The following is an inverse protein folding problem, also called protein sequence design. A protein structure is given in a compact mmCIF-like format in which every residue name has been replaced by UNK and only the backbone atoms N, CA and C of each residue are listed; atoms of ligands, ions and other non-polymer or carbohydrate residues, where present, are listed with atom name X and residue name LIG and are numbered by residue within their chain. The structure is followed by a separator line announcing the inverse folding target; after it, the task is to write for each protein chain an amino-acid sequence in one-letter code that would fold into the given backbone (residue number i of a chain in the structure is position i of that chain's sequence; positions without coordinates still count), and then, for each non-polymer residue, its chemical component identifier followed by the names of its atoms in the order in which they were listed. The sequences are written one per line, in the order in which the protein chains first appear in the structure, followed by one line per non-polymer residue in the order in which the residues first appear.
data_IF_628500767400
#
_entry.id   IF_628500767400
#
_cell.length_a   1.000
_cell.length_b   1.000
_cell.length_c   1.000
_cell.angle_alpha   90.00
_cell.angle_beta   90.00
_cell.angle_gamma   90.00
#
_symmetry.space_group_name_H-M   'P 1'
#
loop_
_entity.id
_entity.type
_entity.pdbx_description
1 polymer ?
#
# COMPACT_ATOMS: atom_id res chain seq x y z
N UNK A 1 -46.53 -22.99 -26.95
CA UNK A 1 -47.71 -21.98 -26.68
C UNK A 1 -46.52 -20.48 -26.47
N UNK A 2 -46.47 -19.91 -27.44
CA UNK A 2 -46.03 -18.56 -27.55
C UNK A 2 -46.91 -17.69 -26.71
N UNK A 3 -46.29 -16.52 -26.05
CA UNK A 3 -46.72 -15.24 -26.25
C UNK A 3 -45.65 -14.11 -25.60
N UNK A 4 -44.47 -13.55 -26.23
CA UNK A 4 -44.13 -12.08 -26.29
C UNK A 4 -45.24 -10.93 -26.05
N UNK A 5 -44.47 -9.90 -25.41
CA UNK A 5 -45.11 -8.38 -26.01
C UNK A 5 -44.21 -7.60 -25.71
N UNK A 6 -43.82 -6.67 -26.64
CA UNK A 6 -42.52 -5.76 -26.71
C UNK A 6 -43.56 -4.15 -26.76
N UNK A 7 -43.14 -3.54 -26.46
CA UNK A 7 -43.05 -1.72 -26.88
C UNK A 7 -43.22 -1.11 -25.83
N UNK A 8 -43.11 0.46 -26.11
CA UNK A 8 -43.18 1.60 -25.34
C UNK A 8 -41.99 2.50 -25.34
N UNK A 9 -41.43 3.13 -26.32
CA UNK A 9 -40.54 4.29 -26.36
C UNK A 9 -41.87 5.01 -26.77
N UNK A 10 -41.45 6.10 -25.56
CA UNK A 10 -42.17 7.58 -25.86
C UNK A 10 -41.47 8.72 -25.82
N UNK A 11 -41.29 9.40 -26.72
CA UNK A 11 -40.60 10.63 -26.44
C UNK A 11 -41.87 12.32 -26.80
N UNK A 12 -41.83 13.32 -25.87
CA UNK A 12 -42.32 14.37 -25.88
C UNK A 12 -42.35 15.36 -25.41
N UNK A 13 -40.96 16.20 -25.93
CA UNK A 13 -41.63 17.23 -26.50
C UNK A 13 -42.10 18.86 -25.60
N UNK A 14 -41.58 20.01 -25.82
CA UNK A 14 -41.38 21.14 -25.62
C UNK A 14 -42.48 21.72 -25.31
N UNK A 15 -42.40 23.28 -24.88
CA UNK A 15 -43.64 24.21 -24.65
C UNK A 15 -43.65 24.55 -23.27
N UNK A 16 -44.14 26.25 -22.76
CA UNK A 16 -43.32 27.13 -23.18
C UNK A 16 -44.50 28.01 -22.12
N UNK A 17 -44.19 29.15 -21.62
CA UNK A 17 -44.73 30.59 -21.68
C UNK A 17 -45.70 30.54 -20.40
N UNK A 18 -45.19 31.79 -19.75
CA UNK A 18 -46.22 32.64 -18.68
C UNK A 18 -47.20 32.35 -17.37
N UNK A 19 -47.62 32.66 -15.79
CA UNK A 19 -46.33 34.38 -15.80
C UNK A 19 -47.72 34.11 -14.34
N UNK A 20 -46.95 34.62 -13.34
CA UNK A 20 -47.84 35.61 -12.10
C UNK A 20 -47.99 34.74 -10.87
N UNK A 21 -47.94 34.81 -9.73
CA UNK A 21 -47.79 36.23 -9.32
C UNK A 21 -47.11 36.08 -7.36
N UNK A 22 -46.48 36.31 -6.89
CA UNK A 22 -45.93 36.60 -5.38
C UNK A 22 -46.31 38.13 -5.64
N UNK A 23 -46.68 38.87 -4.18
CA UNK A 23 -46.57 40.08 -3.31
C UNK A 23 -45.43 40.39 -3.01
N UNK A 24 -45.28 41.40 -3.04
CA UNK A 24 -44.07 42.04 -2.53
C UNK A 24 -43.64 42.48 -0.81
N UNK A 25 -42.50 42.81 -0.27
CA UNK A 25 -42.55 43.99 0.50
C UNK A 25 -40.99 44.14 -0.05
N UNK A 26 -41.10 45.99 0.32
CA UNK A 26 -39.97 46.19 0.09
C UNK A 26 -38.91 47.15 0.82
N UNK A 27 -37.87 47.64 0.91
CA UNK A 27 -37.15 48.45 1.08
C UNK A 27 -35.86 48.41 0.89
N UNK A 28 -35.11 48.94 -0.30
CA UNK A 28 -34.31 50.44 -0.31
C UNK A 28 -32.71 50.34 0.11
N UNK A 29 -31.50 49.82 -0.73
CA UNK A 29 -31.12 50.69 -1.86
C UNK A 29 -29.06 51.83 -1.07
N UNK A 30 -28.20 51.28 -0.97
CA UNK A 30 -27.96 52.18 -2.27
C UNK A 30 -26.30 51.60 -2.38
N UNK A 31 -25.08 51.96 -3.17
CA UNK A 31 -24.74 50.91 -4.44
C UNK A 31 -23.06 50.93 -4.01
N UNK A 32 -22.44 49.45 -4.77
CA UNK A 32 -21.14 49.92 -5.85
C UNK A 32 -19.78 49.87 -5.09
N UNK A 33 -18.67 49.20 -4.95
CA UNK A 33 -17.57 49.65 -6.38
C UNK A 33 -17.08 48.31 -6.09
N UNK A 34 -16.23 47.69 -7.32
CA UNK A 34 -15.22 47.11 -7.78
C UNK A 34 -13.88 47.85 -7.87
N UNK A 35 -12.95 46.66 -7.86
CA UNK A 35 -11.64 47.52 -8.50
C UNK A 35 -11.42 47.03 -9.13
N UNK A 36 -10.49 46.98 -10.29
CA UNK A 36 -9.84 46.94 -11.59
C UNK A 36 -8.25 46.19 -10.99
N UNK A 37 -8.24 45.49 -11.99
CA UNK A 37 -6.62 44.77 -12.32
C UNK A 37 -5.86 46.35 -12.72
N UNK A 38 -4.51 46.48 -12.30
CA UNK A 38 -3.88 47.09 -12.08
C UNK A 38 -2.15 46.60 -13.23
N UNK A 39 -1.83 46.59 -14.27
CA UNK A 39 -0.77 46.11 -14.80
C UNK A 39 -0.23 47.04 -14.66
N UNK A 40 1.41 47.25 -14.24
CA UNK A 40 2.22 47.90 -14.23
C UNK A 40 3.95 47.26 -14.35
N UNK A 41 4.34 47.92 -15.76
CA UNK A 41 5.25 47.18 -16.56
C UNK A 41 6.90 47.86 -15.51
N UNK A 42 7.79 47.14 -15.35
CA UNK A 42 9.30 47.51 -15.81
C UNK A 42 9.54 48.49 -15.25
N UNK A 43 10.59 48.27 -14.65
CA UNK A 43 12.00 49.63 -14.70
C UNK A 43 12.76 48.31 -13.80
N UNK A 44 13.63 48.89 -14.53
CA UNK A 44 15.23 48.32 -14.59
C UNK A 44 16.03 48.57 -13.35
N UNK A 45 17.00 47.55 -12.91
CA UNK A 45 18.41 47.17 -12.40
C UNK A 45 18.74 48.54 -11.39
N UNK A 46 18.82 47.90 -10.06
CA UNK A 46 20.07 48.08 -9.67
C UNK A 46 20.31 47.16 -8.38
N UNK A 47 21.76 46.88 -8.28
CA UNK A 47 22.73 45.98 -8.25
C UNK A 47 23.59 46.32 -6.48
N UNK A 48 23.06 46.01 -5.30
CA UNK A 48 24.24 46.41 -4.19
C UNK A 48 23.59 47.22 -3.47
N UNK A 49 22.45 45.97 -2.05
CA UNK A 49 22.78 46.33 -1.08
C UNK A 49 22.84 44.71 -0.33
N UNK A 50 24.27 44.30 0.57
CA UNK A 50 24.42 43.77 1.15
C UNK A 50 23.66 43.58 2.75
N UNK A 51 22.40 43.40 2.92
CA UNK A 51 21.76 43.24 3.93
C UNK A 51 21.56 41.43 3.77
N UNK A 52 22.23 41.06 5.10
CA UNK A 52 21.00 40.17 5.97
C UNK A 52 20.47 39.56 6.50
N UNK A 53 19.48 39.55 5.47
CA UNK A 53 17.86 39.26 5.99
C UNK A 53 18.17 38.21 6.47
N UNK A 54 18.18 37.42 7.77
CA UNK A 54 17.67 36.63 8.31
C UNK A 54 16.19 36.57 8.39
N UNK A 55 15.91 35.73 7.26
CA UNK A 55 14.64 34.88 7.38
C UNK A 55 14.24 34.07 8.18
N UNK A 56 13.97 34.52 9.42
CA UNK A 56 14.01 33.40 10.11
C UNK A 56 12.26 32.82 9.95
N UNK A 57 12.85 31.95 8.90
CA UNK A 57 11.64 30.86 8.44
C UNK A 57 10.67 29.96 10.09
N UNK A 58 10.21 30.91 10.43
CA UNK A 58 9.10 30.04 11.45
C UNK A 58 9.02 29.13 11.36
N UNK A 59 9.77 28.24 12.12
CA UNK A 59 9.57 26.65 12.12
C UNK A 59 9.22 26.03 13.32
N UNK A 60 7.61 25.21 13.18
CA UNK A 60 7.25 24.77 14.11
C UNK A 60 7.53 23.38 14.47
N UNK A 61 7.86 23.40 15.92
CA UNK A 61 8.56 22.02 16.20
C UNK A 61 8.04 20.69 15.99
N UNK A 62 6.62 20.68 15.58
CA UNK A 62 5.96 19.63 15.55
C UNK A 62 6.17 19.22 13.68
N UNK A 63 6.70 19.76 12.93
CA UNK A 63 6.82 19.96 11.34
C UNK A 63 8.06 19.32 11.37
N UNK A 64 9.15 19.48 12.60
CA UNK A 64 11.00 18.60 13.10
C UNK A 64 10.09 16.93 13.23
N UNK A 65 9.68 17.05 13.93
CA UNK A 65 8.83 15.41 14.84
C UNK A 65 8.45 14.56 13.20
N UNK A 66 7.53 15.37 12.55
CA UNK A 66 6.82 14.63 11.01
C UNK A 66 8.21 14.60 9.40
N UNK A 67 9.56 15.49 9.60
CA UNK A 67 10.13 15.47 8.61
C UNK A 67 10.74 14.10 8.88
N UNK A 68 11.32 14.04 10.71
CA UNK A 68 11.85 13.02 11.25
C UNK A 68 10.84 11.50 10.74
N UNK A 69 10.05 11.20 11.43
CA UNK A 69 9.16 10.59 10.82
C UNK A 69 9.27 9.68 9.45
N UNK A 70 9.05 10.86 8.52
CA UNK A 70 8.59 10.51 7.42
C UNK A 70 10.22 10.13 6.74
N UNK A 71 11.29 10.20 7.36
CA UNK A 71 12.61 10.25 6.82
C UNK A 71 13.07 8.93 6.87
N UNK A 72 12.28 7.85 8.18
CA UNK A 72 12.36 7.14 8.74
C UNK A 72 11.71 6.00 7.52
N UNK A 73 10.32 6.34 6.66
CA UNK A 73 9.72 5.24 5.95
C UNK A 73 10.28 5.68 4.60
N UNK A 74 10.10 3.99 3.76
CA UNK A 74 10.43 4.33 2.37
C UNK A 74 9.70 4.90 1.86
N UNK A 75 10.17 5.96 0.48
CA UNK A 75 9.32 6.80 -0.39
C UNK A 75 8.37 6.04 -0.88
N UNK A 76 8.27 4.69 -0.95
CA UNK A 76 7.28 3.78 -1.45
C UNK A 76 6.34 3.18 -0.51
N UNK A 77 4.88 2.87 -0.80
CA UNK A 77 4.59 1.73 0.16
C UNK A 77 4.65 1.08 -0.09
N UNK A 78 4.38 -0.32 0.61
CA UNK A 78 4.26 -2.20 0.53
C UNK A 78 3.88 -2.32 -0.70
N UNK A 79 2.06 -1.14 -0.88
CA UNK A 79 1.42 -1.64 -1.96
C UNK A 79 1.98 -1.17 -3.45
N UNK A 80 2.49 -0.20 -3.45
CA UNK A 80 3.08 0.87 -4.46
C UNK A 80 4.21 -0.24 -4.98
N UNK A 81 5.00 -0.92 -4.26
CA UNK A 81 6.14 -1.81 -4.66
C UNK A 81 5.09 -3.28 -5.31
N UNK A 82 4.62 -3.92 -4.54
CA UNK A 82 3.66 -4.54 -5.24
C UNK A 82 3.10 -4.56 -6.51
N UNK A 83 2.45 -3.30 -6.64
CA UNK A 83 2.21 -2.78 -8.02
C UNK A 83 2.95 -2.40 -9.40
N UNK A 84 4.77 -1.64 -8.73
CA UNK A 84 5.60 -2.09 -9.55
C UNK A 84 5.79 -3.23 -10.56
N UNK A 85 6.10 -4.46 -9.52
CA UNK A 85 6.34 -5.75 -9.62
C UNK A 85 4.88 -6.12 -10.60
N UNK A 86 4.19 -6.18 -10.77
CA UNK A 86 3.06 -6.35 -11.58
C UNK A 86 2.98 -5.83 -12.91
N UNK A 87 3.25 -4.26 -12.92
CA UNK A 87 2.93 -3.41 -13.82
C UNK A 87 4.59 -4.24 -15.25
N UNK A 88 3.56 -4.04 -16.59
CA UNK A 88 4.51 -3.96 -17.65
C UNK A 88 5.03 -2.02 -17.81
N UNK A 89 6.93 -2.27 -18.17
CA UNK A 89 7.17 -0.76 -18.16
C UNK A 89 6.76 -0.22 -19.07
N UNK A 90 6.05 0.08 -20.21
CA UNK A 90 6.09 0.41 -21.51
C UNK A 90 4.68 0.60 -21.75
N UNK A 91 4.09 -0.58 -21.53
CA UNK A 91 2.76 -0.41 -22.08
C UNK A 91 1.91 0.46 -20.22
N UNK A 92 2.23 0.41 -18.95
CA UNK A 92 1.59 0.97 -17.95
C UNK A 92 0.49 0.38 -17.39
N UNK A 93 0.19 -0.51 -17.61
CA UNK A 93 -1.01 -1.43 -17.07
C UNK A 93 -0.62 -2.88 -16.06
N UNK A 94 -0.94 -3.51 -14.93
CA UNK A 94 -0.68 -4.63 -14.77
C UNK A 94 -0.91 -6.03 -15.38
N UNK A 95 0.09 -7.16 -15.75
CA UNK A 95 -0.10 -8.23 -16.63
C UNK A 95 -1.43 -8.80 -15.90
N UNK A 96 -1.90 -8.54 -15.07
CA UNK A 96 -3.30 -8.86 -14.59
C UNK A 96 -3.92 -8.71 -13.35
N UNK A 97 -5.05 -7.77 -12.85
CA UNK A 97 -5.78 -7.39 -11.84
C UNK A 97 -6.97 -8.50 -11.56
N UNK A 98 -6.25 -9.22 -10.32
CA UNK A 98 -7.35 -10.39 -10.25
C UNK A 98 -8.06 -9.78 -8.62
N UNK A 99 -8.68 -10.67 -8.21
CA UNK A 99 -9.31 -10.70 -6.34
C UNK A 99 -7.89 -10.77 -5.86
N UNK A 100 -7.00 -11.73 -5.78
CA UNK A 100 -5.73 -11.99 -5.27
C UNK A 100 -4.84 -10.79 -4.84
N UNK A 101 -4.38 -10.25 -6.01
CA UNK A 101 -4.01 -8.68 -5.69
C UNK A 101 -4.61 -7.59 -5.36
N UNK A 102 -5.91 -7.70 -5.08
CA UNK A 102 -7.18 -6.58 -4.60
C UNK A 102 -7.25 -7.22 -3.80
N UNK A 103 -7.22 -8.09 -2.72
CA UNK A 103 -7.01 -8.57 -1.61
C UNK A 103 -5.87 -7.85 -0.83
N UNK A 104 -4.67 -8.85 -1.22
CA UNK A 104 -3.78 -8.77 -0.54
C UNK A 104 -3.04 -7.24 -0.28
N UNK A 105 -3.43 -6.16 -1.46
CA UNK A 105 -3.77 -5.25 -0.94
C UNK A 105 -4.10 -4.03 0.26
N UNK A 106 -4.92 -4.71 0.28
CA UNK A 106 -6.27 -4.71 1.56
C UNK A 106 -4.96 -4.93 2.97
N UNK A 107 -4.78 -6.15 2.83
CA UNK A 107 -3.78 -6.52 3.93
C UNK A 107 -2.53 -5.35 3.86
N UNK A 108 -1.83 -5.33 2.68
CA UNK A 108 -0.71 -4.57 2.71
C UNK A 108 -1.55 -2.96 3.25
N UNK A 109 -2.04 -2.50 3.33
CA UNK A 109 -2.60 -1.39 4.27
C UNK A 109 -2.39 -1.30 5.53
N UNK A 110 -3.14 -2.34 6.21
CA UNK A 110 -2.99 -2.95 7.19
C UNK A 110 -1.84 -2.95 7.89
N UNK A 111 -0.57 -3.66 6.72
CA UNK A 111 0.74 -3.77 7.12
C UNK A 111 1.60 -2.50 7.14
N UNK A 112 0.74 -1.62 6.37
CA UNK A 112 1.98 -0.33 6.18
C UNK A 112 1.24 0.87 7.06
N UNK A 113 0.40 0.50 8.28
CA UNK A 113 -0.33 0.94 9.29
C UNK A 113 0.38 0.70 10.15
N UNK A 114 1.20 -0.34 10.88
CA UNK A 114 1.43 -0.83 11.11
C UNK A 114 2.86 -0.49 11.84
N UNK A 115 3.15 -1.03 10.06
CA UNK A 115 4.60 -0.50 10.16
C UNK A 115 5.12 1.03 10.73
N UNK A 116 3.93 1.75 10.37
CA UNK A 116 4.18 3.45 10.32
C UNK A 116 3.32 3.78 11.70
N UNK A 117 3.78 2.75 12.69
CA UNK A 117 2.98 2.40 14.05
C UNK A 117 1.22 3.83 14.51
N UNK A 118 0.82 3.55 13.29
CA UNK A 118 -0.54 4.17 13.68
C UNK A 118 -1.50 3.33 14.16
N UNK A 119 -1.54 1.74 14.08
CA UNK A 119 -2.32 0.94 14.65
C UNK A 119 -1.13 -0.35 15.11
N UNK A 120 -1.94 -0.69 16.14
CA UNK A 120 -1.35 -2.01 16.89
C UNK A 120 -2.44 -3.23 17.41
N UNK A 121 -1.97 -4.36 17.94
CA UNK A 121 -3.01 -5.20 18.17
C UNK A 121 -3.66 -4.55 19.35
N UNK A 122 -4.84 -5.06 20.20
CA UNK A 122 -5.57 -4.25 21.21
C UNK A 122 -4.79 -5.12 22.41
N UNK A 123 -4.18 -4.05 23.54
CA UNK A 123 -3.70 -4.59 24.44
C UNK A 123 -4.30 -5.09 25.53
N UNK A 124 -4.86 -6.41 25.20
CA UNK A 124 -5.67 -7.54 26.13
C UNK A 124 -4.65 -9.20 25.98
N UNK A 125 -4.51 -9.54 27.63
CA UNK A 125 -3.51 -10.64 27.78
C UNK A 125 -4.27 -12.33 27.20
N UNK A 126 -5.65 -11.77 26.91
CA UNK A 126 -6.73 -12.94 26.52
C UNK A 126 -6.66 -13.16 25.17
N UNK A 127 -6.13 -12.16 24.39
CA UNK A 127 -6.16 -12.09 22.84
C UNK A 127 -5.32 -13.30 22.29
N UNK A 128 -4.07 -13.85 22.86
CA UNK A 128 -3.45 -15.05 22.44
C UNK A 128 -4.60 -16.22 22.31
N UNK A 129 -5.79 -16.37 22.59
CA UNK A 129 -6.20 -17.39 22.81
C UNK A 129 -6.90 -17.56 21.75
N UNK A 130 -7.00 -16.65 20.29
CA UNK A 130 -7.63 -16.70 19.45
C UNK A 130 -6.63 -16.94 18.63
N UNK A 131 -6.49 -17.07 16.50
CA UNK A 131 -5.51 -17.12 16.08
C UNK A 131 -5.14 -15.40 15.33
N UNK A 132 -4.30 -15.61 15.07
CA UNK A 132 -3.76 -14.18 14.45
C UNK A 132 -4.35 -13.08 13.62
N UNK A 133 -5.18 -13.99 13.17
CA UNK A 133 -5.79 -12.94 11.91
C UNK A 133 -7.24 -12.43 12.68
N UNK A 134 -7.73 -12.97 14.04
CA UNK A 134 -9.02 -12.95 14.54
C UNK A 134 -8.71 -11.94 15.99
N UNK A 135 -7.50 -11.59 16.46
CA UNK A 135 -7.19 -10.35 17.71
C UNK A 135 -7.35 -9.24 16.64
N UNK A 136 -8.17 -8.71 17.35
CA UNK A 136 -9.04 -7.33 17.53
C UNK A 136 -7.58 -6.13 17.11
N UNK A 137 -7.34 -5.60 16.64
CA UNK A 137 -6.57 -3.71 16.48
C UNK A 137 -7.11 -2.69 16.84
N UNK A 138 -6.53 -1.84 16.99
CA UNK A 138 -6.59 -0.28 17.38
C UNK A 138 -6.16 0.77 16.89
N UNK A 139 -6.35 2.20 16.61
CA UNK A 139 -5.78 2.81 16.49
C UNK A 139 -4.94 3.66 17.86
N UNK A 140 -3.58 3.58 17.06
CA UNK A 140 -2.62 4.28 18.50
C UNK A 140 -1.87 5.92 18.18
N UNK A 141 -2.06 6.49 17.19
CA UNK A 141 -1.35 7.43 16.54
C UNK A 141 -2.61 7.64 15.07
N UNK A 142 -2.84 8.90 15.29
CA UNK A 142 -4.07 9.51 14.36
C UNK A 142 -3.50 10.40 13.36
N UNK A 143 -2.47 10.38 13.53
CA UNK A 143 -1.47 11.47 12.56
C UNK A 143 -1.62 11.17 11.02
N UNK A 144 -2.04 11.90 10.26
CA UNK A 144 -1.85 11.56 8.83
C UNK A 144 -0.49 10.77 8.06
N UNK A 145 -0.21 10.11 7.60
CA UNK A 145 0.83 9.39 6.98
C UNK A 145 0.52 10.24 5.82
N UNK A 146 0.23 11.19 4.89
CA UNK A 146 0.13 11.48 3.55
C UNK A 146 -0.16 10.74 2.42
N UNK A 147 -0.36 9.75 2.84
CA UNK A 147 -0.72 8.17 1.57
C UNK A 147 -2.67 8.33 1.70
N UNK A 148 -2.94 8.56 0.78
CA UNK A 148 -4.58 9.10 0.17
C UNK A 148 -5.33 7.33 0.97
N UNK A 149 -4.79 6.26 0.56
CA UNK A 149 -5.14 4.67 1.58
C UNK A 149 -5.51 4.41 2.40
N UNK A 150 -3.98 4.83 2.78
CA UNK A 150 -3.85 4.85 4.57
C UNK A 150 -4.63 5.56 5.46
N UNK A 151 -4.68 6.99 4.72
CA UNK A 151 -5.77 7.77 5.67
C UNK A 151 -6.88 7.67 5.61
N UNK A 152 -7.58 7.08 4.92
CA UNK A 152 -9.23 6.70 4.75
C UNK A 152 -9.17 5.33 5.58
N UNK A 153 -8.26 4.34 5.42
CA UNK A 153 -8.44 3.60 6.38
C UNK A 153 -8.54 3.47 7.62
N UNK A 154 -7.18 4.74 7.86
CA UNK A 154 -6.90 5.24 9.41
C UNK A 154 -7.95 5.79 10.01
N UNK A 155 -9.00 6.86 9.14
CA UNK A 155 -10.18 8.18 9.60
C UNK A 155 -11.05 6.47 10.24
N UNK A 156 -11.45 5.45 9.19
CA UNK A 156 -12.42 4.75 9.20
C UNK A 156 -12.27 3.93 10.29
N UNK A 157 -11.01 3.58 10.32
CA UNK A 157 -10.70 2.63 11.88
C UNK A 157 -11.34 3.05 13.23
N UNK A 158 -10.62 4.85 12.82
CA UNK A 158 -10.77 5.53 14.45
C UNK A 158 -11.75 5.81 15.01
N UNK A 159 -13.34 5.72 14.07
CA UNK A 159 -14.74 6.27 14.00
C UNK A 159 -15.30 4.93 14.52
N UNK A 160 -14.59 3.76 14.17
CA UNK A 160 -15.24 2.77 14.03
C UNK A 160 -15.22 1.06 15.28
N UNK A 161 -16.01 0.70 16.01
CA UNK A 161 -15.52 -0.60 16.98
C UNK A 161 -14.33 -1.11 16.44
N UNK A 162 -13.95 -1.43 17.33
CA UNK A 162 -12.36 -2.31 17.38
C UNK A 162 -12.84 -3.41 16.63
N UNK A 163 -12.05 -3.84 15.60
CA UNK A 163 -12.67 -5.06 14.70
C UNK A 163 -11.13 -6.09 14.63
N UNK A 164 -11.11 -7.27 13.92
CA UNK A 164 -10.12 -7.99 13.54
C UNK A 164 -9.42 -8.09 12.35
N UNK A 165 -8.06 -8.20 12.17
CA UNK A 165 -6.96 -7.90 11.04
C UNK A 165 -7.81 -8.72 10.41
N UNK A 166 -8.29 -9.65 9.98
CA UNK A 166 -9.42 -10.32 8.92
C UNK A 166 -10.62 -9.64 8.96
N UNK A 167 -11.37 -9.34 9.39
CA UNK A 167 -12.20 -8.35 9.23
C UNK A 167 -11.93 -7.10 8.58
N UNK A 168 -11.07 -6.54 9.12
CA UNK A 168 -10.58 -4.99 8.59
C UNK A 168 -10.41 -5.54 6.98
N UNK A 169 -9.21 -6.65 6.32
CA UNK A 169 -9.13 -6.94 5.40
C UNK A 169 -10.43 -7.73 4.46
N UNK A 170 -11.31 -7.92 5.07
CA UNK A 170 -12.50 -8.54 4.04
C UNK A 170 -13.81 -7.41 3.98
N UNK A 171 -13.62 -6.29 5.32
CA UNK A 171 -14.73 -5.33 5.10
C UNK A 171 -13.84 -4.26 3.80
N UNK A 172 -12.77 -3.68 3.94
CA UNK A 172 -11.79 -3.05 2.84
C UNK A 172 -11.87 -3.53 1.19
N UNK A 173 -11.76 -4.71 1.60
CA UNK A 173 -12.11 -5.90 -0.08
C UNK A 173 -13.78 -5.51 -0.32
N UNK A 174 -14.64 -5.43 0.43
CA UNK A 174 -15.81 -5.62 0.06
C UNK A 174 -16.31 -7.12 -0.10
N UNK A 175 -15.38 -8.47 0.45
CA UNK A 175 -15.64 -9.60 1.07
C UNK A 175 -16.60 -9.75 1.79
N UNK A 176 -17.26 -8.67 2.55
CA UNK A 176 -18.38 -8.98 3.86
C UNK A 176 -19.73 -9.09 3.33
N UNK A 177 -20.81 -10.08 4.17
CA UNK A 177 -21.72 -9.89 3.63
C UNK A 177 -22.74 -8.54 4.60
N UNK A 178 -21.84 -8.16 5.49
CA UNK A 178 -22.62 -6.94 6.82
C UNK A 178 -22.65 -5.70 5.69
N UNK A 179 -24.27 -5.81 5.57
CA UNK A 179 -25.16 -4.61 4.62
C UNK A 179 -24.65 -3.37 5.29
N UNK A 180 -24.52 -3.18 7.28
CA UNK A 180 -24.50 -2.02 7.56
C UNK A 180 -22.93 -0.99 7.47
N UNK A 181 -21.93 -2.12 7.01
CA UNK A 181 -20.12 -1.86 7.01
C UNK A 181 -20.01 -1.86 5.32
N UNK A 182 -21.38 -1.85 4.64
CA UNK A 182 -21.03 -2.05 2.90
C UNK A 182 -20.14 -0.49 2.67
N UNK A 183 -19.93 0.40 3.13
CA UNK A 183 -19.44 1.76 2.99
C UNK A 183 -17.68 1.69 3.25
N UNK A 184 -17.06 0.25 3.84
CA UNK A 184 -16.07 0.02 4.32
C UNK A 184 -14.82 0.07 3.18
N UNK A 185 -15.57 -0.33 1.44
CA UNK A 185 -14.69 -1.09 0.75
C UNK A 185 -13.94 -0.29 0.51
N UNK A 186 -12.76 -0.04 0.30
CA UNK A 186 -11.89 1.33 -0.41
C UNK A 186 -12.50 0.96 -1.68
N UNK A 187 -12.73 1.91 -2.65
CA UNK A 187 -13.03 2.38 -4.26
C UNK A 187 -11.64 2.72 -4.69
N UNK A 188 -11.80 1.76 -5.87
CA UNK A 188 -10.61 2.43 -6.98
C UNK A 188 -8.68 2.64 -6.51
N UNK A 189 -8.75 1.36 -5.56
CA UNK A 189 -7.60 1.20 -4.97
C UNK A 189 -6.48 1.35 -6.33
N UNK A 190 -6.71 0.66 -7.45
CA UNK A 190 -5.72 0.89 -8.80
C UNK A 190 -4.84 2.14 -9.13
N UNK A 191 -6.32 2.90 -9.46
CA UNK A 191 -6.05 3.74 -9.71
C UNK A 191 -6.25 4.83 -8.66
N UNK A 192 -6.18 5.30 -7.54
CA UNK A 192 -5.33 6.06 -6.97
C UNK A 192 -3.59 5.12 -6.18
N UNK A 193 -3.73 4.15 -6.21
CA UNK A 193 -2.44 3.72 -6.37
C UNK A 193 -1.60 4.42 -7.62
N UNK A 194 -2.00 4.33 -8.89
CA UNK A 194 -1.69 4.45 -10.30
C UNK A 194 -1.31 6.05 -9.99
N UNK A 195 -1.93 7.09 -9.51
CA UNK A 195 -1.62 8.20 -9.05
C UNK A 195 -0.71 8.48 -8.21
N UNK A 196 -0.83 8.14 -7.25
CA UNK A 196 0.66 8.06 -6.13
C UNK A 196 1.39 8.17 -6.56
N UNK A 197 1.87 7.31 -7.53
CA UNK A 197 2.81 6.97 -8.12
C UNK A 197 3.44 7.63 -9.35
N UNK A 198 2.64 8.31 -9.98
CA UNK A 198 2.66 9.26 -10.68
C UNK A 198 2.67 10.63 -10.01
N UNK A 199 2.22 11.04 -8.66
CA UNK A 199 2.78 12.50 -7.96
C UNK A 199 3.93 12.23 -7.26
N UNK A 200 4.61 11.02 -7.26
CA UNK A 200 6.27 10.73 -6.76
C UNK A 200 7.01 10.90 -7.90
N UNK A 201 6.54 10.85 -9.10
CA UNK A 201 7.23 10.92 -10.07
C UNK A 201 7.88 9.50 -10.88
N UNK A 202 7.49 8.45 -10.15
CA UNK A 202 7.57 7.09 -10.64
C UNK A 202 7.05 6.58 -11.70
N UNK A 203 5.52 6.95 -12.08
CA UNK A 203 4.98 6.65 -13.41
C UNK A 203 4.63 8.19 -14.23
N UNK A 204 4.61 8.15 -15.37
CA UNK A 204 4.60 9.36 -16.09
C UNK A 204 2.70 8.73 -16.74
N UNK A 205 1.97 9.99 -16.77
CA UNK A 205 0.51 9.70 -17.47
C UNK A 205 0.92 10.27 -19.13
N UNK A 206 0.48 9.02 -19.75
CA UNK A 206 0.48 9.04 -21.68
C UNK A 206 -1.04 8.61 -21.97
N UNK A 207 -1.19 9.70 -23.00
CA UNK A 207 -2.95 9.76 -23.39
C UNK A 207 -2.38 8.18 -24.34
N UNK A 208 -3.23 7.52 -24.50
CA UNK A 208 -3.31 6.74 -25.75
C UNK A 208 -4.52 6.70 -26.63
N UNK A 209 -4.28 7.18 -27.95
CA UNK A 209 -5.30 6.96 -28.80
C UNK A 209 -5.17 5.67 -29.57
N UNK A 210 -6.90 5.17 -28.98
CA UNK A 210 -7.34 4.02 -30.05
C UNK A 210 -8.48 4.57 -30.82
N UNK A 211 -8.79 3.86 -32.14
CA UNK A 211 -9.62 3.85 -32.98
C UNK A 211 -10.76 4.75 -32.64
N UNK A 212 -11.09 4.37 -31.36
CA UNK A 212 -12.95 4.76 -30.83
C UNK A 212 -12.83 5.82 -29.85
N UNK A 213 -11.45 5.67 -28.70
CA UNK A 213 -11.59 6.32 -27.74
C UNK A 213 -9.88 6.43 -27.41
N UNK A 214 -9.73 7.56 -26.57
CA UNK A 214 -8.76 7.75 -26.10
C UNK A 214 -8.41 6.78 -24.63
N UNK A 215 -6.94 6.33 -24.04
CA UNK A 215 -6.90 5.88 -22.69
C UNK A 215 -6.00 6.51 -22.11
N UNK A 216 -6.09 6.83 -20.68
CA UNK A 216 -5.29 6.81 -19.76
C UNK A 216 -4.22 5.96 -19.52
N UNK A 217 -2.76 6.15 -19.81
CA UNK A 217 -1.57 4.66 -19.25
C UNK A 217 -0.71 5.37 -18.82
N UNK A 218 0.28 4.99 -17.61
CA UNK A 218 0.61 5.21 -16.57
C UNK A 218 2.45 4.26 -16.89
N UNK A 219 2.56 4.26 -17.72
CA UNK A 219 4.51 3.66 -18.18
C UNK A 219 5.37 4.13 -17.06
N UNK A 220 6.22 3.39 -17.04
CA UNK A 220 7.37 4.01 -15.88
C UNK A 220 8.04 4.67 -16.66
N UNK A 221 7.97 6.13 -15.72
CA UNK A 221 9.37 6.99 -16.05
C UNK A 221 10.50 6.62 -15.71
N UNK A 222 10.91 6.56 -14.43
CA UNK A 222 11.73 6.48 -13.88
C UNK A 222 12.09 4.89 -13.47
N UNK A 223 12.84 3.81 -14.37
CA UNK A 223 13.27 3.00 -13.93
C UNK A 223 14.17 2.26 -12.36
N UNK A 224 14.56 3.47 -11.59
CA UNK A 224 15.01 2.91 -11.14
C UNK A 224 14.53 2.50 -9.70
N UNK A 225 13.38 3.21 -9.73
CA UNK A 225 12.49 2.70 -8.77
C UNK A 225 12.34 0.92 -8.72
N UNK A 226 11.43 0.41 -9.84
CA UNK A 226 11.22 -0.85 -10.33
C UNK A 226 12.55 -1.74 -9.87
N UNK A 227 13.44 -1.03 -10.92
CA UNK A 227 15.01 -1.87 -10.59
C UNK A 227 15.65 -1.95 -9.11
N UNK A 228 15.11 -1.08 -8.08
CA UNK A 228 15.30 -1.34 -6.63
C UNK A 228 14.53 -2.40 -5.77
N UNK A 229 13.38 -2.19 -6.41
CA UNK A 229 12.42 -3.55 -5.76
C UNK A 229 13.02 -4.66 -6.22
N UNK A 230 12.84 -4.95 -7.46
CA UNK A 230 13.75 -5.80 -8.00
C UNK A 230 14.94 -6.56 -7.85
N UNK A 231 15.88 -5.58 -7.93
CA UNK A 231 17.29 -5.98 -6.58
C UNK A 231 16.90 -6.42 -5.05
N UNK A 232 16.18 -5.97 -4.59
CA UNK A 232 15.89 -6.21 -2.92
C UNK A 232 15.12 -7.48 -3.25
N UNK A 233 13.71 -7.92 -3.70
CA UNK A 233 13.16 -9.41 -4.48
C UNK A 233 14.48 -10.08 -4.08
N UNK A 234 15.53 -9.75 -5.45
CA UNK A 234 16.35 -11.03 -5.88
C UNK A 234 17.51 -11.50 -4.67
N UNK A 235 17.93 -10.68 -3.87
CA UNK A 235 18.85 -10.62 -2.93
C UNK A 235 18.19 -11.33 -1.70
N UNK A 236 16.92 -11.42 -1.51
CA UNK A 236 16.13 -11.90 -0.30
C UNK A 236 15.77 -13.12 -0.50
N UNK A 237 15.23 -13.34 -2.24
CA UNK A 237 15.19 -14.77 -2.49
C UNK A 237 16.11 -15.36 -3.13
N UNK A 238 17.40 -14.86 -3.77
CA UNK A 238 18.44 -15.82 -4.57
C UNK A 238 19.52 -15.37 -3.50
N UNK A 239 19.96 -14.70 -2.99
CA UNK A 239 21.38 -14.50 -2.16
C UNK A 239 21.65 -15.80 -1.06
N UNK A 240 23.36 -15.77 -1.20
CA UNK A 240 23.40 -16.92 0.04
C UNK A 240 24.12 -16.18 1.38
N UNK A 241 23.49 -14.58 1.11
CA UNK A 241 23.93 -14.19 2.47
C UNK A 241 22.67 -13.10 2.71
N UNK A 242 22.51 -13.03 3.63
CA UNK A 242 21.40 -11.88 4.07
C UNK A 242 21.78 -10.38 3.83
N UNK A 243 21.58 -9.51 2.91
CA UNK A 243 21.86 -8.89 2.90
C UNK A 243 21.10 -7.72 1.69
N UNK A 244 20.12 -7.10 2.68
CA UNK A 244 19.36 -5.96 1.80
C UNK A 244 20.12 -4.79 1.11
N UNK A 245 20.04 -4.71 -0.08
CA UNK A 245 21.08 -4.00 -0.80
C UNK A 245 20.36 -2.36 -0.23
N UNK A 246 21.63 -1.84 0.33
CA UNK A 246 21.15 -0.11 0.25
C UNK A 246 20.90 0.88 -0.89
N UNK A 247 20.09 1.48 -0.91
CA UNK A 247 19.98 2.40 -2.28
C UNK A 247 19.74 3.92 -1.68
N UNK A 248 19.62 5.10 -2.25
CA UNK A 248 19.03 6.42 -1.94
C UNK A 248 17.85 6.14 -2.12
N UNK A 249 16.73 5.14 -2.29
CA UNK A 249 15.40 5.21 -2.39
C UNK A 249 15.12 4.20 -1.22
N UNK A 250 16.04 3.77 -0.82
CA UNK A 250 15.44 2.44 0.26
C UNK A 250 17.16 2.47 1.00
N UNK A 251 17.39 3.87 2.11
CA UNK A 251 18.19 3.14 2.89
C UNK A 251 18.92 2.87 3.95
N UNK A 252 19.53 2.88 4.92
CA UNK A 252 19.99 2.48 6.46
C UNK A 252 19.32 2.59 7.23
N UNK A 253 18.58 3.88 7.32
CA UNK A 253 17.75 4.38 8.33
C UNK A 253 16.23 3.74 8.08
N UNK A 254 15.77 3.33 7.01
CA UNK A 254 14.55 2.95 7.47
C UNK A 254 14.15 1.85 8.26
N UNK A 255 13.28 2.34 8.81
CA UNK A 255 12.66 1.34 10.27
C UNK A 255 12.25 0.14 9.42
N UNK A 256 12.63 -1.42 10.55
CA UNK A 256 12.42 -2.29 9.86
C UNK A 256 12.50 -2.84 8.43
N UNK A 257 13.96 -2.23 8.29
CA UNK A 257 14.22 -2.42 7.05
C UNK A 257 14.06 -4.03 6.57
N UNK A 258 14.58 -4.70 7.21
CA UNK A 258 14.68 -6.15 6.82
C UNK A 258 13.00 -6.76 7.25
N UNK A 259 12.45 -6.44 7.98
CA UNK A 259 10.79 -6.78 8.77
C UNK A 259 10.16 -6.63 6.94
N UNK A 260 10.22 -4.88 6.33
CA UNK A 260 9.61 -4.60 5.01
C UNK A 260 9.99 -5.85 3.84
N UNK A 261 11.46 -6.03 3.54
CA UNK A 261 11.56 -6.51 2.24
C UNK A 261 10.92 -7.85 2.23
N UNK A 262 10.45 -8.51 3.82
CA UNK A 262 9.73 -9.99 4.11
C UNK A 262 8.48 -9.70 3.62
N UNK A 263 8.11 -8.73 4.07
CA UNK A 263 6.60 -8.50 4.21
C UNK A 263 6.22 -7.86 2.33
N UNK A 264 7.26 -7.19 1.76
CA UNK A 264 6.91 -7.08 0.32
C UNK A 264 7.26 -8.02 -0.07
N UNK A 265 8.09 -9.14 -0.30
CA UNK A 265 8.04 -10.54 -1.21
C UNK A 265 7.11 -11.59 -0.80
N UNK A 266 6.39 -11.44 0.91
CA UNK A 266 5.50 -12.59 0.83
C UNK A 266 4.24 -12.02 0.31
N UNK A 267 4.05 -10.35 0.28
CA UNK A 267 2.98 -9.87 -0.43
C UNK A 267 2.89 -9.88 -1.77
N UNK A 268 4.10 -9.91 -2.68
CA UNK A 268 4.01 -10.67 -3.29
C UNK A 268 4.10 -11.22 -4.60
N UNK A 269 4.20 -12.37 -3.22
CA UNK A 269 4.02 -14.28 -3.75
C UNK A 269 2.05 -13.84 -3.52
N UNK A 270 1.69 -13.66 -2.64
CA UNK A 270 0.40 -13.78 -2.15
C UNK A 270 -0.63 -12.91 -3.37
N UNK A 271 0.04 -11.89 -3.75
CA UNK A 271 -0.80 -11.24 -5.01
C UNK A 271 -0.23 -11.94 -6.36
N UNK A 272 0.24 -12.90 -6.39
CA UNK A 272 0.12 -13.87 -7.53
C UNK A 272 1.37 -12.86 -8.74
N UNK A 273 2.32 -12.09 -8.13
CA UNK A 273 2.97 -11.04 -9.13
C UNK A 273 4.55 -11.09 -8.88
N UNK A 274 4.84 -12.18 -7.97
CA UNK A 274 6.53 -12.82 -7.68
C UNK A 274 7.20 -13.04 -8.72
N UNK A 275 6.56 -13.82 -10.01
CA UNK A 275 6.78 -14.26 -10.78
C UNK A 275 7.67 -13.75 -11.65
N UNK A 276 6.85 -11.98 -12.15
CA UNK A 276 7.43 -11.36 -12.90
C UNK A 276 9.11 -10.98 -12.14
N UNK A 277 9.15 -10.82 -11.39
CA UNK A 277 10.59 -10.40 -10.81
C UNK A 277 11.47 -11.36 -10.93
N UNK A 278 11.33 -12.91 -10.81
CA UNK A 278 11.85 -14.33 -11.53
C UNK A 278 12.49 -15.01 -13.12
N UNK A 279 11.20 -13.71 -13.81
CA UNK A 279 11.45 -14.45 -15.17
C UNK A 279 13.23 -14.68 -16.25
N UNK A 280 13.82 -13.54 -15.14
CA UNK A 280 15.46 -14.01 -15.72
C UNK A 280 15.92 -15.09 -15.07
N UNK A 281 15.33 -15.97 -14.12
CA UNK A 281 16.30 -16.96 -13.06
C UNK A 281 16.31 -18.37 -13.71
N UNK A 282 16.95 -19.28 -13.91
CA UNK A 282 16.30 -20.46 -14.73
C UNK A 282 15.59 -21.41 -13.61
N UNK A 283 15.34 -22.17 -14.72
CA UNK A 283 13.82 -23.56 -13.73
C UNK A 283 14.34 -23.40 -12.28
N UNK A 284 14.98 -23.91 -12.23
CA UNK A 284 15.48 -24.73 -10.42
C UNK A 284 16.00 -23.33 -9.82
N UNK A 285 16.18 -22.41 -10.05
CA UNK A 285 16.66 -20.99 -9.16
C UNK A 285 15.42 -20.12 -8.86
N UNK A 286 14.13 -20.49 -10.12
CA UNK A 286 13.24 -19.93 -9.52
C UNK A 286 12.49 -20.78 -8.68
N UNK A 287 12.10 -22.27 -8.91
CA UNK A 287 11.75 -22.66 -7.80
C UNK A 287 12.02 -22.97 -6.63
N UNK A 288 13.20 -22.78 -6.51
CA UNK A 288 14.07 -22.37 -5.49
C UNK A 288 13.65 -21.44 -4.25
N UNK A 289 13.97 -19.94 -5.49
CA UNK A 289 13.04 -19.08 -4.54
C UNK A 289 11.69 -18.46 -4.21
N UNK A 290 10.68 -19.73 -5.27
CA UNK A 290 9.46 -19.57 -4.53
C UNK A 290 9.19 -20.48 -3.47
N UNK A 291 9.81 -21.34 -3.44
CA UNK A 291 10.36 -22.42 -2.15
C UNK A 291 10.58 -21.26 -0.35
N UNK A 292 11.97 -20.71 -1.18
CA UNK A 292 12.30 -19.60 -0.04
C UNK A 292 11.54 -18.56 0.69
N UNK A 293 10.27 -18.46 -0.16
CA UNK A 293 9.47 -17.43 -0.50
C UNK A 293 8.17 -17.97 0.35
N UNK A 294 7.93 -19.36 0.23
CA UNK A 294 6.96 -20.02 1.35
C UNK A 294 7.70 -20.44 2.69
N UNK A 295 8.44 -20.59 2.94
CA UNK A 295 9.18 -20.69 4.07
C UNK A 295 9.60 -19.75 5.33
N UNK A 296 9.57 -18.46 4.17
CA UNK A 296 9.45 -16.90 4.94
C UNK A 296 8.17 -16.85 5.56
N UNK A 297 7.25 -17.05 4.51
CA UNK A 297 5.62 -16.75 4.46
C UNK A 297 5.45 -17.92 6.03
N UNK A 298 5.34 -18.52 5.88
CA UNK A 298 5.42 -19.61 7.05
C UNK A 298 5.94 -19.18 8.45
N UNK A 299 7.21 -19.00 8.19
CA UNK A 299 7.82 -18.15 9.79
C UNK A 299 7.54 -16.98 10.39
N UNK A 300 6.63 -15.95 9.30
CA UNK A 300 6.57 -14.59 9.91
C UNK A 300 5.37 -14.56 9.99
N UNK A 301 4.54 -15.33 9.13
CA UNK A 301 3.18 -15.74 9.43
C UNK A 301 2.81 -16.36 11.26
N UNK A 302 3.49 -16.21 12.00
CA UNK A 302 3.69 -16.60 13.63
C UNK A 302 4.18 -15.45 14.18
N UNK A 303 3.77 -15.92 15.40
CA UNK A 303 4.37 -14.39 16.51
C UNK A 303 4.47 -15.12 17.77
N UNK A 304 5.73 -14.90 18.53
CA UNK A 304 6.98 -14.09 17.92
C UNK A 304 7.44 -14.58 16.91
N UNK A 305 8.26 -13.57 16.14
CA UNK A 305 9.02 -14.63 14.80
C UNK A 305 9.95 -15.32 14.73
N UNK A 306 9.64 -16.56 14.54
CA UNK A 306 10.37 -17.53 14.54
C UNK A 306 10.66 -18.55 15.90
N UNK A 307 8.73 -18.11 16.46
CA UNK A 307 8.78 -19.36 17.23
C UNK A 307 8.12 -20.81 16.65
N UNK A 308 8.68 -21.40 15.51
CA UNK A 308 8.07 -21.89 14.87
C UNK A 308 9.52 -23.15 15.78
N UNK A 309 9.00 -24.31 16.21
CA UNK A 309 10.55 -25.01 16.60
C UNK A 309 10.64 -25.83 15.39
N UNK A 310 11.80 -26.13 15.78
CA UNK A 310 12.28 -26.54 14.19
C UNK A 310 11.92 -28.33 13.84
N UNK A 311 11.38 -28.87 14.40
CA UNK A 311 10.92 -29.81 14.85
C UNK A 311 9.34 -29.99 14.50
N UNK A 312 8.68 -28.95 13.88
CA UNK A 312 6.87 -28.94 13.61
C UNK A 312 7.24 -28.97 12.13
N UNK A 313 8.08 -28.69 11.41
CA UNK A 313 8.56 -28.86 10.00
C UNK A 313 7.76 -30.21 9.76
N UNK A 314 6.82 -30.84 8.97
CA UNK A 314 6.68 -31.90 8.62
C UNK A 314 7.45 -32.88 7.66
N UNK A 315 7.38 -34.27 8.37
CA UNK A 315 8.16 -35.23 7.85
C UNK A 315 7.56 -36.01 6.41
N UNK A 316 7.26 -34.67 5.73
CA UNK A 316 5.96 -35.38 4.98
C UNK A 316 6.24 -34.63 3.58
N UNK A 317 7.41 -33.79 3.39
CA UNK A 317 7.55 -33.42 2.12
C UNK A 317 9.07 -33.20 1.36
N UNK A 318 9.32 -34.57 0.42
CA UNK A 318 10.09 -34.93 -0.20
C UNK A 318 11.39 -34.72 0.57
N UNK A 319 12.05 -36.02 1.21
CA UNK A 319 13.23 -36.48 1.25
C UNK A 319 14.09 -36.73 0.09
N UNK A 320 14.34 -35.22 -0.72
CA UNK A 320 15.11 -35.22 -1.87
C UNK A 320 16.70 -35.39 -1.23
N UNK A 321 17.22 -36.75 -1.51
CA UNK A 321 18.30 -36.77 -1.31
C UNK A 321 19.16 -36.09 -2.34
N UNK A 322 19.90 -35.12 -1.66
CA UNK A 322 20.78 -34.25 -2.40
C UNK A 322 21.21 -33.20 -1.90
N UNK A 323 22.66 -33.12 -1.89
CA UNK A 323 23.97 -31.97 -1.82
C UNK A 323 23.33 -30.06 -1.09
N UNK A 324 24.01 -30.20 0.06
CA UNK A 324 23.80 -28.94 0.83
C UNK A 324 23.55 -27.41 0.75
N UNK A 325 22.51 -27.72 0.14
CA UNK A 325 21.96 -25.96 -0.22
C UNK A 325 21.00 -26.15 1.05
N UNK A 326 20.17 -27.00 1.43
CA UNK A 326 18.95 -27.04 2.59
C UNK A 326 19.48 -26.28 3.94
N UNK A 327 21.42 -26.73 4.24
CA UNK A 327 21.41 -25.91 5.14
C UNK A 327 21.71 -24.61 5.38
N UNK A 328 22.11 -24.29 3.81
CA UNK A 328 22.09 -22.79 3.55
C UNK A 328 20.86 -21.85 3.45
N UNK A 329 20.12 -21.90 2.67
CA UNK A 329 18.38 -21.73 2.80
C UNK A 329 17.91 -21.72 4.48
N UNK A 330 18.55 -22.23 5.14
CA UNK A 330 17.72 -22.53 6.63
C UNK A 330 18.84 -21.54 7.53
N UNK A 331 19.98 -21.50 7.10
CA UNK A 331 21.09 -20.51 7.67
C UNK A 331 20.30 -18.63 7.20
N UNK A 332 19.96 -18.82 6.20
CA UNK A 332 19.42 -17.52 5.50
C UNK A 332 17.78 -17.08 6.45
N UNK A 333 17.24 -17.58 6.81
CA UNK A 333 16.30 -17.69 7.18
C UNK A 333 16.46 -17.43 8.78
N UNK A 334 16.69 -18.30 9.34
CA UNK A 334 17.37 -18.06 10.85
C UNK A 334 17.83 -16.39 11.07
N UNK A 335 18.92 -16.15 9.98
CA UNK A 335 19.68 -15.13 10.16
C UNK A 335 18.44 -13.56 9.77
N UNK A 336 17.38 -13.77 8.22
CA UNK A 336 16.52 -13.14 8.35
C UNK A 336 15.53 -12.97 9.52
N UNK A 337 15.13 -13.56 10.32
CA UNK A 337 14.49 -13.77 11.16
C UNK A 337 15.03 -13.56 12.71
N UNK A 338 16.49 -13.22 13.16
CA UNK A 338 17.39 -12.65 13.76
C UNK A 338 17.74 -11.75 13.63
N UNK A 339 17.98 -10.88 12.29
CA UNK A 339 17.90 -9.51 11.39
C UNK A 339 16.20 -8.53 12.08
N UNK A 340 15.41 -9.20 11.63
CA UNK A 340 14.01 -8.24 11.78
C UNK A 340 13.70 -8.46 13.28
N UNK A 341 14.45 -9.24 14.58
CA UNK A 341 13.89 -9.45 15.28
C UNK A 341 15.03 -7.80 16.55
N UNK A 342 16.23 -8.29 15.59
CA UNK A 342 17.01 -6.88 16.17
C UNK A 342 16.99 -5.48 15.83
N UNK A 343 15.56 -5.36 14.50
CA UNK A 343 14.85 -4.02 14.25
C UNK A 343 14.11 -3.57 15.56
N UNK A 344 13.41 -4.39 16.00
CA UNK A 344 12.20 -4.29 17.15
C UNK A 344 13.41 -3.78 17.92
N UNK A 345 11.98 -2.37 18.51
CA UNK A 345 12.76 -1.64 19.67
C UNK A 345 11.48 -2.20 20.97
N UNK A 346 11.93 -2.12 21.85
CA UNK A 346 10.53 -2.52 23.21
C UNK A 346 10.06 -1.50 22.96
N UNK A 347 8.57 -2.15 23.53
CA UNK A 347 7.54 -1.49 22.56
C UNK A 347 6.22 -1.44 21.63
N UNK A 348 7.41 -2.05 20.74
CA UNK A 348 6.48 -2.08 19.13
C UNK A 348 5.96 -3.65 19.17
N UNK A 349 5.66 -4.10 20.02
CA UNK A 349 5.74 -5.73 19.75
C UNK A 349 4.32 -6.02 19.46
N UNK A 350 3.02 -4.60 19.77
CA UNK A 350 1.93 -5.15 19.65
C UNK A 350 1.81 -4.67 18.15
N UNK A 351 2.69 -3.81 17.39
CA UNK A 351 2.45 -3.34 16.07
C UNK A 351 2.97 -4.41 15.43
N UNK A 352 4.02 -4.99 15.36
CA UNK A 352 4.86 -6.35 14.54
C UNK A 352 4.06 -7.42 15.04
N UNK A 353 3.10 -7.75 15.95
CA UNK A 353 1.99 -8.81 15.96
C UNK A 353 0.74 -8.99 14.98
N UNK A 354 0.46 -7.25 14.50
CA UNK A 354 -0.44 -7.16 13.43
C UNK A 354 0.45 -7.49 11.85
N UNK A 355 1.44 -7.09 11.93
CA UNK A 355 2.40 -7.56 11.07
C UNK A 355 1.97 -8.92 10.44
N UNK A 356 2.56 -10.21 11.66
CA UNK A 356 2.19 -11.59 11.66
C UNK A 356 0.84 -11.87 11.12
N UNK A 357 -0.06 -10.76 11.58
CA UNK A 357 -1.53 -11.44 12.00
C UNK A 357 -1.68 -11.12 10.00
N UNK A 358 -1.31 -10.41 9.21
CA UNK A 358 -1.43 -9.54 8.03
C UNK A 358 -0.40 -10.97 7.29
N UNK A 359 0.22 -11.10 7.12
CA UNK A 359 1.10 -12.29 6.92
C UNK A 359 0.57 -13.67 7.25
N UNK A 360 -0.34 -13.99 8.07
CA UNK A 360 -0.78 -15.30 8.12
C UNK A 360 -2.46 -14.95 7.45
N UNK A 361 -2.87 -14.02 7.17
CA UNK A 361 -3.98 -14.04 6.10
C UNK A 361 -3.27 -14.66 4.75
N UNK A 362 -2.22 -13.86 4.36
CA UNK A 362 -1.17 -13.95 3.08
C UNK A 362 -0.99 -15.70 2.94
N UNK A 363 -0.97 -16.22 3.85
CA UNK A 363 -0.90 -17.79 3.94
C UNK A 363 -2.17 -18.44 3.65
N UNK A 364 -2.85 -18.20 3.62
CA UNK A 364 -3.93 -19.05 3.63
C UNK A 364 -5.33 -18.47 2.21
N UNK A 365 -4.64 -17.38 1.98
CA UNK A 365 -5.19 -17.14 0.28
C UNK A 365 -5.55 -18.23 -0.55
N UNK A 366 -4.64 -18.90 -0.41
CA UNK A 366 -4.64 -20.42 -1.82
C UNK A 366 -6.04 -20.83 -1.10
N UNK A 367 -6.39 -20.81 0.12
CA UNK A 367 -7.73 -21.51 0.45
C UNK A 367 -8.59 -20.84 0.47
N UNK A 368 -8.69 -19.47 -0.17
CA UNK A 368 -9.87 -19.01 -0.59
C UNK A 368 -10.15 -18.96 -1.81
N UNK A 369 -9.84 -19.44 -2.58
CA UNK A 369 -10.34 -19.68 -3.74
C UNK A 369 -10.47 -21.31 -4.60
#
# INVERSE_FOLDING_TARGET
MATSSAGGLSRRRVGGVASASSPATSGRSNPSQRPEHLNRTNSSANPGDNSTSNHKIAYDPRDLDESQENSLNPKLTVMEEIILLGLKDKQGYLSFWNDNISYTLRGCIILELALRHRIAMVRDPNRRRFPLPDRYIEVIDDRLTGEVLLDEALKMMKVSEKMSVGTWIDLMSGETWNVMKIGYQLKQVRERLAKGLVDKGVLRTEKRNFLLFDMATHPISDSTFKDDVLRRTLSILTSRTVAIPSTDLYSSDVRYRTLRAVCMVCAAFAANVLENALVHLSYDAREAAFQKCDELLAEFSQWPFGSTPAHARTPGGSVGVGTGGTDVTNANLVEIGRLSRAEMVPGDELQLEVVSAVLHVFSKMDSLL
#
